data_IF_993693759673
#
_entry.id   IF_993693759673
#
_cell.length_a   1.000
_cell.length_b   1.000
_cell.length_c   1.000
_cell.angle_alpha   90.00
_cell.angle_beta   90.00
_cell.angle_gamma   90.00
#
_symmetry.space_group_name_H-M   'P 1'
#
loop_
_entity.id
_entity.type
_entity.pdbx_description
1 polymer ?
#
# COMPACT_ATOMS: atom_id res chain seq x y z
N UNK A 1 22.19 10.47 19.53
CA UNK A 1 20.66 10.37 18.59
C UNK A 1 20.05 11.34 19.68
N UNK A 2 19.92 11.51 20.87
CA UNK A 2 19.61 12.39 22.10
C UNK A 2 20.02 14.25 21.53
N UNK A 3 21.41 14.28 21.74
CA UNK A 3 22.40 15.44 20.97
C UNK A 3 21.73 15.93 19.47
N UNK A 4 21.33 14.83 18.78
CA UNK A 4 21.09 15.45 17.16
C UNK A 4 19.60 16.09 17.47
N UNK A 5 19.02 15.66 18.34
CA UNK A 5 17.48 16.16 18.81
C UNK A 5 17.50 17.63 19.46
N UNK A 6 18.28 17.41 20.39
CA UNK A 6 18.58 18.94 20.98
C UNK A 6 18.75 20.05 20.10
N UNK A 7 20.16 19.72 19.30
CA UNK A 7 20.44 20.83 18.51
C UNK A 7 19.68 21.01 17.25
N UNK A 8 18.97 19.91 16.49
CA UNK A 8 18.39 20.24 15.54
C UNK A 8 16.93 20.77 16.25
N UNK A 9 15.72 20.61 16.31
CA UNK A 9 14.58 20.82 16.86
C UNK A 9 14.57 21.16 18.62
N UNK A 10 15.42 20.72 19.28
CA UNK A 10 14.76 21.15 20.67
C UNK A 10 13.64 20.35 21.25
N UNK A 11 13.84 18.82 20.71
CA UNK A 11 12.78 18.07 21.10
C UNK A 11 11.71 18.07 19.98
N UNK A 12 10.67 17.40 20.10
CA UNK A 12 9.21 17.39 19.75
C UNK A 12 8.39 18.14 20.21
N UNK A 13 7.59 18.48 19.15
CA UNK A 13 6.12 19.24 19.99
C UNK A 13 5.02 18.43 20.73
N UNK A 14 5.41 19.05 21.59
CA UNK A 14 4.12 18.58 23.30
C UNK A 14 3.01 18.36 22.69
N UNK A 15 2.11 19.01 21.51
CA UNK A 15 0.86 18.97 20.82
C UNK A 15 0.65 17.31 20.36
N UNK A 16 1.90 17.11 19.59
CA UNK A 16 1.97 15.92 18.59
C UNK A 16 2.03 14.67 19.59
N UNK A 17 2.82 14.79 20.80
CA UNK A 17 3.54 13.96 21.41
C UNK A 17 1.89 13.53 22.15
N UNK A 18 1.18 15.19 22.73
CA UNK A 18 -0.09 14.83 23.52
C UNK A 18 -1.15 13.99 22.62
N UNK A 19 -1.40 14.28 21.28
CA UNK A 19 -2.48 13.67 20.16
C UNK A 19 -2.09 12.02 19.73
N UNK A 20 -0.35 11.64 19.70
CA UNK A 20 0.07 10.62 19.68
C UNK A 20 -0.39 9.43 20.76
N UNK A 21 -0.21 10.38 21.87
CA UNK A 21 -0.59 9.49 23.12
C UNK A 21 -1.96 9.29 23.37
N UNK A 22 -3.06 10.04 23.22
CA UNK A 22 -4.28 9.82 22.90
C UNK A 22 -4.58 8.66 21.93
N UNK A 23 -3.83 9.02 20.61
CA UNK A 23 -4.90 7.78 19.67
C UNK A 23 -4.00 6.63 19.80
N UNK A 24 -2.74 6.50 20.73
CA UNK A 24 -2.44 5.08 20.98
C UNK A 24 -3.01 4.34 22.15
N UNK A 25 -3.55 5.02 22.82
CA UNK A 25 -4.45 5.17 23.88
C UNK A 25 -5.61 4.46 23.62
N UNK A 26 -5.96 4.92 22.19
CA UNK A 26 -7.38 4.39 21.91
C UNK A 26 -6.69 2.80 20.97
N UNK A 27 -5.99 2.81 20.09
CA UNK A 27 -5.63 1.71 19.76
C UNK A 27 -5.28 0.79 20.79
N UNK A 28 -4.47 0.82 21.28
CA UNK A 28 -4.31 -0.20 22.61
C UNK A 28 -5.16 -0.82 23.03
N UNK A 29 -6.02 -0.43 24.04
CA UNK A 29 -7.56 -0.47 24.46
C UNK A 29 -8.47 -1.49 22.89
N UNK A 30 -8.58 -0.63 22.25
CA UNK A 30 -9.38 -1.49 21.57
C UNK A 30 -8.65 -3.08 21.03
N UNK A 31 -7.30 -3.13 21.16
CA UNK A 31 -6.68 -4.35 20.96
C UNK A 31 -6.91 -5.54 21.95
N UNK A 32 -6.93 -5.21 23.49
CA UNK A 32 -7.10 -5.15 24.83
C UNK A 32 -8.83 -6.19 25.50
N UNK A 33 -9.44 -5.89 24.57
CA UNK A 33 -10.93 -5.74 24.62
C UNK A 33 -11.13 -7.83 24.05
N UNK A 34 -11.13 -8.76 24.91
CA UNK A 34 -11.29 -9.50 24.73
C UNK A 34 -13.09 -10.43 24.54
N UNK A 35 -13.78 -9.36 24.92
CA UNK A 35 -15.18 -10.22 24.58
C UNK A 35 -15.48 -9.07 23.32
N UNK A 36 -15.84 -9.05 22.64
CA UNK A 36 -16.55 -8.20 21.14
C UNK A 36 -17.63 -8.90 20.84
N UNK A 37 -18.48 -7.63 21.20
CA UNK A 37 -19.96 -7.78 20.76
C UNK A 37 -20.00 -7.97 19.64
N UNK A 38 -21.05 -8.60 18.79
CA UNK A 38 -21.15 -8.82 17.15
C UNK A 38 -21.58 -7.46 16.40
N UNK A 39 -21.54 -6.46 17.12
CA UNK A 39 -21.60 -5.10 16.18
C UNK A 39 -20.60 -4.42 16.34
N UNK A 40 -19.60 -5.11 17.18
CA UNK A 40 -18.24 -4.02 17.38
C UNK A 40 -17.21 -3.92 15.86
N UNK A 41 -17.01 -2.87 15.69
CA UNK A 41 -16.18 -2.76 14.64
C UNK A 41 -14.84 -3.22 15.20
N UNK A 42 -13.86 -3.83 13.88
CA UNK A 42 -12.72 -3.82 13.97
C UNK A 42 -11.71 -3.10 14.66
N UNK A 43 -10.94 -4.11 14.94
CA UNK A 43 -9.71 -2.93 16.03
C UNK A 43 -9.42 -2.61 14.55
N UNK A 44 -7.75 -1.51 14.64
CA UNK A 44 -7.39 -0.32 14.10
C UNK A 44 -6.63 -1.70 12.73
N UNK A 45 -6.43 -2.89 13.45
CA UNK A 45 -4.89 -4.05 12.87
C UNK A 45 -6.08 -4.59 11.70
N UNK A 46 -6.87 -5.41 11.90
CA UNK A 46 -7.97 -6.21 11.51
C UNK A 46 -8.68 -4.96 10.35
N UNK A 47 -9.09 -3.94 10.63
CA UNK A 47 -9.84 -2.87 9.88
C UNK A 47 -8.54 -2.75 8.36
N UNK A 48 -7.50 -2.32 9.22
CA UNK A 48 -6.00 -2.03 7.88
C UNK A 48 -5.81 -3.76 7.35
N UNK A 49 -5.95 -5.07 7.56
CA UNK A 49 -5.59 -6.00 7.45
C UNK A 49 -7.17 -6.09 6.00
N UNK A 50 -7.90 -5.87 6.50
CA UNK A 50 -9.07 -5.64 5.53
C UNK A 50 -9.03 -5.15 4.12
N UNK A 51 -8.95 -4.01 4.62
CA UNK A 51 -8.86 -2.38 3.46
C UNK A 51 -7.12 -3.09 2.43
N UNK A 52 -6.38 -3.38 2.99
CA UNK A 52 -5.30 -3.65 1.99
C UNK A 52 -5.69 -4.70 1.82
N UNK A 53 -6.44 -6.53 2.25
CA UNK A 53 -6.61 -7.56 1.47
C UNK A 53 -7.65 -7.03 0.60
N UNK A 54 -8.67 -6.63 0.62
CA UNK A 54 -9.48 -5.93 -0.45
C UNK A 54 -8.84 -5.31 -1.63
N UNK A 55 -8.22 -4.59 -1.34
CA UNK A 55 -7.35 -3.66 -2.28
C UNK A 55 -6.60 -4.24 -3.52
N UNK A 56 -5.58 -4.99 -2.57
CA UNK A 56 -4.79 -5.94 -3.74
C UNK A 56 -5.78 -7.20 -4.15
N UNK A 57 -6.09 -7.96 -3.53
CA UNK A 57 -7.43 -8.70 -4.65
C UNK A 57 -8.21 -7.70 -6.02
N UNK A 58 -8.22 -6.97 -5.64
CA UNK A 58 -8.77 -5.86 -6.64
C UNK A 58 -7.59 -5.75 -7.51
N UNK A 59 -6.40 -5.72 -7.09
CA UNK A 59 -5.54 -5.04 -8.20
C UNK A 59 -4.91 -6.48 -8.50
N UNK A 60 -4.38 -7.61 -7.92
CA UNK A 60 -3.84 -8.71 -8.52
C UNK A 60 -4.82 -9.29 -9.59
N UNK A 61 -6.32 -8.98 -9.47
CA UNK A 61 -7.54 -9.77 -10.26
C UNK A 61 -7.21 -8.78 -11.65
N UNK A 62 -7.02 -7.43 -11.63
CA UNK A 62 -6.76 -6.66 -12.84
C UNK A 62 -5.25 -7.28 -13.32
N UNK A 63 -4.14 -7.23 -12.77
CA UNK A 63 -2.96 -7.17 -13.65
C UNK A 63 -2.85 -8.93 -13.99
N UNK A 64 -4.13 -9.67 -13.49
CA UNK A 64 -4.10 -11.33 -14.06
C UNK A 64 -4.69 -11.15 -15.57
N UNK A 65 -5.33 -10.72 -15.32
CA UNK A 65 -6.19 -10.07 -17.13
C UNK A 65 -5.20 -9.21 -17.81
N UNK A 66 -3.86 -8.65 -17.69
CA UNK A 66 -3.15 -7.75 -18.34
C UNK A 66 -2.15 -8.09 -18.11
N UNK A 67 -1.32 -9.31 -19.47
CA UNK A 67 0.14 -9.55 -19.30
C UNK A 67 1.15 -8.26 -19.53
N UNK A 68 0.99 -7.08 -19.74
CA UNK A 68 1.82 -5.88 -19.47
C UNK A 68 2.64 -5.64 -18.04
N UNK A 69 1.90 -6.18 -17.33
CA UNK A 69 2.16 -6.01 -15.68
C UNK A 69 2.36 -7.05 -15.20
N UNK A 70 3.97 -7.03 -14.40
CA UNK A 70 3.76 -8.31 -13.16
C UNK A 70 3.61 -7.52 -12.29
N UNK A 71 3.35 -8.23 -10.73
CA UNK A 71 3.67 -7.85 -9.36
C UNK A 71 4.25 -8.84 -8.71
N UNK A 72 4.96 -8.67 -7.59
CA UNK A 72 5.40 -9.62 -6.94
C UNK A 72 4.48 -10.51 -5.93
N UNK A 73 4.84 -11.79 -6.11
CA UNK A 73 4.20 -12.93 -5.18
C UNK A 73 4.46 -12.56 -3.99
N UNK A 74 3.63 -12.89 -2.98
CA UNK A 74 4.03 -13.23 -1.60
C UNK A 74 3.50 -14.49 -0.82
N UNK A 75 4.43 -15.77 -0.08
CA UNK A 75 3.98 -16.40 0.41
C UNK A 75 3.37 -16.38 1.38
N UNK A 76 2.31 -17.82 2.20
CA UNK A 76 1.77 -17.50 3.08
C UNK A 76 2.47 -17.61 4.65
N UNK A 77 2.35 -16.89 5.55
CA UNK A 77 3.19 -16.84 6.66
C UNK A 77 2.45 -16.92 7.36
N UNK A 78 2.73 -17.62 8.66
CA UNK A 78 1.98 -17.17 10.15
C UNK A 78 2.20 -16.27 10.81
N UNK A 79 1.01 -15.80 11.41
CA UNK A 79 1.46 -14.90 11.59
C UNK A 79 0.66 -14.36 13.40
N UNK A 80 1.92 -14.25 14.25
CA UNK A 80 1.84 -14.68 15.62
C UNK A 80 0.87 -13.84 16.21
N UNK A 81 0.06 -12.53 15.77
CA UNK A 81 -0.52 -11.59 15.98
C UNK A 81 -2.02 -11.83 16.18
N UNK A 82 -2.93 -12.46 14.88
CA UNK A 82 -3.62 -13.06 14.21
C UNK A 82 -3.90 -14.16 14.77
N UNK A 83 -3.23 -15.24 14.80
CA UNK A 83 -2.96 -16.34 15.19
C UNK A 83 -3.34 -17.43 13.89
N UNK A 84 -2.89 -17.15 12.85
CA UNK A 84 -3.01 -17.57 11.50
C UNK A 84 -2.30 -17.36 10.35
N UNK A 85 -2.38 -18.25 9.15
CA UNK A 85 -1.77 -18.26 8.28
C UNK A 85 -2.61 -17.04 7.29
N UNK A 86 -1.64 -16.04 7.15
CA UNK A 86 -2.09 -14.84 6.24
C UNK A 86 -0.90 -14.82 5.02
N UNK A 87 -1.15 -13.93 3.85
CA UNK A 87 -0.53 -13.54 2.79
C UNK A 87 -0.10 -11.89 3.05
N UNK A 88 1.34 -11.21 2.55
CA UNK A 88 1.72 -10.15 2.73
C UNK A 88 0.98 -9.34 2.15
N UNK A 89 -0.33 -8.21 2.46
CA UNK A 89 -0.44 -7.11 1.46
C UNK A 89 0.45 -5.43 1.88
N UNK A 90 1.28 -5.26 1.25
CA UNK A 90 2.05 -4.05 1.64
C UNK A 90 1.59 -3.09 1.03
N UNK A 91 2.15 -1.88 2.08
CA UNK A 91 1.53 -0.90 1.62
C UNK A 91 1.66 0.24 0.12
N UNK A 92 2.52 -0.55 -0.34
CA UNK A 92 2.70 -0.47 -1.69
C UNK A 92 3.16 -1.44 -2.48
N UNK A 93 2.31 -1.29 -3.80
CA UNK A 93 2.62 -2.40 -4.88
C UNK A 93 3.92 -2.12 -5.79
N UNK A 94 4.72 -3.28 -5.88
CA UNK A 94 6.25 -2.54 -6.45
C UNK A 94 6.09 -3.41 -8.04
N UNK A 95 5.38 -2.73 -8.75
CA UNK A 95 4.46 -3.03 -10.24
C UNK A 95 5.90 -3.23 -11.56
N UNK A 96 6.09 -4.11 -12.38
CA UNK A 96 7.09 -3.86 -13.12
C UNK A 96 6.09 -4.06 -14.78
N UNK A 97 6.66 -3.00 -15.39
CA UNK A 97 5.97 -3.01 -16.72
C UNK A 97 7.07 -4.03 -17.66
N UNK A 98 6.23 -5.01 -18.15
CA UNK A 98 6.78 -6.28 -19.15
C UNK A 98 7.92 -5.73 -20.32
N UNK A 99 6.89 -4.83 -21.47
CA UNK A 99 7.48 -4.48 -22.32
C UNK A 99 8.58 -3.15 -21.63
N UNK A 100 10.13 -3.15 -22.37
CA UNK A 100 11.01 -2.13 -22.66
C UNK A 100 10.91 -0.38 -22.25
N UNK A 101 9.42 -0.28 -21.50
CA UNK A 101 9.04 0.99 -21.41
C UNK A 101 9.05 1.43 -20.42
N UNK A 102 9.48 2.68 -20.00
CA UNK A 102 10.12 3.38 -18.81
C UNK A 102 7.96 3.52 -18.33
N UNK A 103 8.22 2.81 -17.23
CA UNK A 103 7.23 2.51 -15.98
C UNK A 103 6.39 3.42 -15.95
N UNK A 104 7.35 4.41 -15.45
CA UNK A 104 6.67 5.94 -14.76
C UNK A 104 6.33 6.81 -15.57
N UNK A 105 6.87 6.68 -17.26
CA UNK A 105 6.14 7.62 -18.21
C UNK A 105 4.78 7.21 -18.72
N UNK A 106 4.99 5.36 -18.73
CA UNK A 106 3.51 4.42 -19.20
C UNK A 106 2.23 5.30 -18.65
N UNK A 107 2.55 4.76 -16.89
CA UNK A 107 1.42 5.31 -16.63
C UNK A 107 1.08 6.82 -16.00
N UNK A 108 2.00 7.76 -16.19
CA UNK A 108 1.89 9.01 -15.92
C UNK A 108 1.65 9.30 -17.21
N UNK A 109 1.62 8.75 -18.67
CA UNK A 109 0.73 8.86 -19.81
C UNK A 109 -1.00 9.00 -19.69
N UNK A 110 -1.38 7.81 -18.29
CA UNK A 110 -2.84 7.40 -18.11
C UNK A 110 -3.16 8.53 -17.05
N UNK A 111 -2.51 9.26 -16.99
CA UNK A 111 -2.58 10.41 -15.48
C UNK A 111 -2.46 9.32 -14.37
N UNK A 112 -1.74 7.99 -13.83
CA UNK A 112 -1.51 7.45 -12.64
C UNK A 112 0.21 8.35 -12.72
N UNK A 113 0.08 8.43 -11.14
CA UNK A 113 1.55 9.50 -10.92
C UNK A 113 1.86 8.17 -9.85
N UNK A 114 3.32 7.88 -10.17
CA UNK A 114 4.03 6.85 -9.40
C UNK A 114 5.10 7.50 -8.97
N UNK A 115 6.11 6.27 -8.30
CA UNK A 115 7.42 6.75 -8.19
C UNK A 115 8.50 5.46 -8.90
N UNK A 116 9.29 5.84 -10.02
CA UNK A 116 10.04 5.32 -10.82
C UNK A 116 11.02 4.53 -9.77
N UNK A 117 11.46 3.08 -10.05
CA UNK A 117 12.50 2.53 -9.73
C UNK A 117 13.90 3.08 -9.56
N UNK A 118 14.29 3.44 -10.64
CA UNK A 118 15.51 4.51 -10.16
C UNK A 118 15.78 4.76 -9.35
N UNK A 119 14.78 5.63 -8.70
CA UNK A 119 14.61 6.41 -7.62
C UNK A 119 14.97 5.74 -5.91
N UNK A 120 14.98 4.29 -6.35
CA UNK A 120 15.17 3.23 -5.38
C UNK A 120 16.20 2.39 -5.81
N UNK A 121 17.32 2.90 -6.57
CA UNK A 121 17.89 1.96 -7.39
C UNK A 121 17.99 0.95 -8.02
N UNK A 122 16.85 0.86 -8.40
CA UNK A 122 16.25 -0.48 -9.58
C UNK A 122 16.18 0.02 -10.79
N UNK A 123 15.74 -0.75 -11.68
CA UNK A 123 15.40 -0.61 -13.70
C UNK A 123 13.97 0.45 -13.63
N UNK A 124 14.34 1.02 -14.55
CA UNK A 124 12.85 2.16 -15.12
C UNK A 124 11.84 1.28 -15.28
N UNK A 125 11.61 -0.25 -15.14
CA UNK A 125 10.58 -1.18 -15.70
C UNK A 125 9.96 -1.11 -14.43
N UNK A 126 10.17 -0.92 -13.12
CA UNK A 126 9.26 -0.87 -12.35
C UNK A 126 8.86 0.70 -11.47
N UNK A 127 7.83 0.51 -11.13
CA UNK A 127 7.16 1.51 -9.88
C UNK A 127 6.56 1.26 -9.07
N UNK A 128 6.91 2.46 -8.05
CA UNK A 128 6.04 2.09 -7.08
C UNK A 128 4.69 2.51 -6.55
N UNK A 129 3.25 2.47 -6.11
CA UNK A 129 2.22 2.91 -6.69
C UNK A 129 1.66 2.67 -4.90
N UNK A 130 1.24 3.83 -4.67
CA UNK A 130 0.55 3.52 -3.10
C UNK A 130 -0.45 2.74 -3.07
N UNK A 131 -1.03 2.02 -2.05
CA UNK A 131 -2.28 1.16 -1.79
C UNK A 131 -2.89 1.70 -0.55
N UNK A 132 -2.47 3.26 0.00
CA UNK A 132 -2.92 3.29 1.04
C UNK A 132 -3.46 4.99 1.37
N UNK A 133 -3.87 5.21 -0.39
CA UNK A 133 -4.59 6.69 -0.52
C UNK A 133 -6.10 6.31 -0.24
N UNK A 134 -6.89 7.39 -0.39
CA UNK A 134 -8.16 7.37 -0.35
C UNK A 134 -8.75 6.42 -1.18
N UNK A 135 -10.26 6.11 -0.76
CA UNK A 135 -10.84 4.89 -1.84
C UNK A 135 -10.70 5.62 -3.06
N UNK A 136 -11.55 6.79 -2.99
CA UNK A 136 -11.31 7.17 -4.50
C UNK A 136 -10.54 7.20 -5.56
N UNK A 137 -9.40 7.55 -4.61
CA UNK A 137 -8.36 7.64 -5.51
C UNK A 137 -7.68 6.12 -5.96
N UNK A 138 -7.79 5.18 -4.74
CA UNK A 138 -7.30 3.86 -5.41
C UNK A 138 -8.35 3.46 -6.14
N UNK A 139 -9.62 3.72 -6.23
CA UNK A 139 -10.69 3.11 -7.27
C UNK A 139 -10.59 3.97 -8.79
N UNK A 140 -10.21 5.25 -8.60
CA UNK A 140 -9.79 5.82 -10.08
C UNK A 140 -8.35 5.07 -10.50
N UNK A 141 -7.49 4.78 -9.43
CA UNK A 141 -6.12 4.23 -9.89
C UNK A 141 -6.44 3.00 -10.46
N UNK A 142 -7.26 2.26 -10.08
CA UNK A 142 -7.81 0.45 -10.54
C UNK A 142 -8.74 0.94 -11.70
N UNK A 143 -9.76 2.28 -12.12
CA UNK A 143 -10.27 2.46 -13.35
C UNK A 143 -9.27 2.82 -14.46
N UNK A 144 -7.95 3.70 -14.61
CA UNK A 144 -7.00 4.29 -15.10
C UNK A 144 -5.94 2.86 -15.53
N UNK A 145 -6.06 1.82 -14.42
CA UNK A 145 -5.16 1.13 -14.89
C UNK A 145 -5.73 -0.58 -15.49
N UNK A 146 -7.08 -0.43 -15.20
CA UNK A 146 -7.88 -1.58 -16.52
C UNK A 146 -8.17 -0.41 -17.92
N UNK A 147 -7.67 0.48 -18.16
CA UNK A 147 -7.59 1.53 -19.50
C UNK A 147 -6.94 0.86 -20.21
N UNK A 148 -5.24 0.51 -19.56
CA UNK A 148 -3.88 0.12 -20.16
C UNK A 148 -4.37 -0.79 -20.65
N UNK A 149 -4.39 -0.97 -22.61
CA UNK A 149 -3.91 -2.26 -23.12
C UNK A 149 -2.43 -2.12 -23.76
N UNK A 150 -2.44 -3.45 -24.29
CA UNK A 150 -1.03 -3.47 -25.21
C UNK A 150 -1.62 -2.89 -25.88
N UNK A 151 -0.49 -1.89 -26.94
CA UNK A 151 -0.61 -2.12 -28.51
C UNK A 151 -0.95 -3.20 -29.53
N UNK A 152 -1.84 -2.86 -29.39
CA UNK A 152 -2.46 -4.33 -30.70
C UNK A 152 -1.50 -3.92 -31.96
N UNK A 153 -0.26 -4.41 -31.93
CA UNK A 153 0.42 -4.15 -33.18
C UNK A 153 -0.56 -4.44 -34.98
N UNK A 154 -1.41 -3.04 -34.66
CA UNK A 154 -2.06 -3.29 -36.06
C UNK A 154 -1.00 -3.42 -37.09
N UNK A 155 -0.41 -3.79 -37.97
CA UNK A 155 0.08 -4.58 -38.88
C UNK A 155 0.67 -5.52 -39.32
#
# INVERSE_FOLDING_TARGET
MVKFIEINTIGVSKESQQRAAKILEVISDSCSQTVRPPDQLDNFFEYGQHLLTERWKKLKDLVKFNELFTLPKFPLQYCNFTGDFTEAHPAFAWMKCEEEVDCEKLLRGHKILTRSGKRFGSDQKYARISMMSRDEEFDLFVQRLSSIHGIANGN
#
